data_IF_670873981583
#
_entry.id   IF_670873981583
#
_cell.length_a   1.000
_cell.length_b   1.000
_cell.length_c   1.000
_cell.angle_alpha   90.00
_cell.angle_beta   90.00
_cell.angle_gamma   90.00
#
_symmetry.space_group_name_H-M   'P 1'
#
loop_
_entity.id
_entity.type
_entity.pdbx_description
1 polymer ?
#
# COMPACT_ATOMS: atom_id res chain seq x y z
N UNK A 1 -28.78 5.88 -3.88
CA UNK A 1 -28.18 5.89 -5.30
C UNK A 1 -27.71 7.44 -5.93
N UNK A 2 -28.06 8.99 -4.74
CA UNK A 2 -27.53 10.04 -5.28
C UNK A 2 -25.76 10.32 -5.40
N UNK A 3 -25.36 9.61 -4.31
CA UNK A 3 -23.86 9.30 -4.56
C UNK A 3 -23.42 8.45 -5.90
N UNK A 4 -23.78 7.56 -6.70
CA UNK A 4 -23.47 7.20 -7.73
C UNK A 4 -24.14 8.25 -8.99
N UNK A 5 -25.08 9.22 -8.78
CA UNK A 5 -25.88 9.89 -9.60
C UNK A 5 -24.53 10.93 -10.22
N UNK A 6 -23.80 11.52 -8.80
CA UNK A 6 -22.76 12.41 -9.19
C UNK A 6 -21.36 12.01 -9.40
N UNK A 7 -21.25 10.66 -9.01
CA UNK A 7 -19.68 10.53 -9.06
C UNK A 7 -19.52 9.50 -9.43
N UNK A 8 -20.45 8.56 -10.04
CA UNK A 8 -20.35 7.73 -11.62
C UNK A 8 -20.06 8.27 -13.04
N UNK A 9 -18.36 8.62 -13.12
CA UNK A 9 -18.27 9.16 -14.44
C UNK A 9 -17.73 7.44 -14.92
N UNK A 10 -17.81 7.83 -16.77
CA UNK A 10 -16.57 6.94 -17.45
C UNK A 10 -15.48 6.92 -18.03
N UNK A 11 -14.56 7.88 -16.93
CA UNK A 11 -13.17 8.53 -16.29
C UNK A 11 -12.74 7.52 -14.82
N UNK A 12 -13.73 7.55 -13.82
CA UNK A 12 -13.58 6.88 -12.89
C UNK A 12 -15.25 5.94 -12.87
N UNK A 13 -15.19 5.11 -12.90
CA UNK A 13 -16.58 4.52 -12.93
C UNK A 13 -16.69 3.78 -11.50
N UNK A 14 -18.09 4.23 -11.46
CA UNK A 14 -18.53 2.56 -9.89
C UNK A 14 -19.01 0.91 -9.84
N UNK A 15 -18.05 0.30 -10.12
CA UNK A 15 -18.24 -1.66 -9.69
C UNK A 15 -18.73 -2.18 -8.97
N UNK A 16 -19.81 -2.30 -8.63
CA UNK A 16 -20.96 -2.70 -8.09
C UNK A 16 -20.41 -4.38 -7.80
N UNK A 17 -20.22 -4.84 -6.53
CA UNK A 17 -20.00 -6.07 -6.61
C UNK A 17 -21.48 -6.95 -5.19
N UNK A 18 -21.83 -8.05 -6.06
CA UNK A 18 -22.98 -8.74 -4.91
C UNK A 18 -22.13 -9.33 -4.25
N UNK A 19 -22.10 -9.48 -2.81
CA UNK A 19 -21.49 -9.56 -1.91
C UNK A 19 -22.22 -10.82 -0.64
N UNK A 20 -23.40 -11.44 -1.27
CA UNK A 20 -23.99 -12.51 -0.24
C UNK A 20 -23.26 -14.03 -0.45
N UNK A 21 -22.37 -14.38 -1.30
CA UNK A 21 -20.96 -15.13 -0.82
C UNK A 21 -19.54 -14.38 -0.70
N UNK A 22 -19.10 -14.03 0.34
CA UNK A 22 -17.89 -13.11 0.56
C UNK A 22 -16.66 -13.47 0.11
N UNK A 23 -16.28 -15.08 -0.03
CA UNK A 23 -15.49 -15.97 -0.81
C UNK A 23 -15.16 -15.13 -1.79
N UNK A 24 -16.57 -15.55 -3.08
CA UNK A 24 -16.48 -15.20 -4.28
C UNK A 24 -16.74 -13.57 -4.59
N UNK A 25 -17.12 -12.82 -3.58
CA UNK A 25 -16.90 -11.21 -3.79
C UNK A 25 -15.04 -10.96 -3.45
N UNK A 26 -14.40 -11.53 -2.83
CA UNK A 26 -13.44 -11.19 -2.46
C UNK A 26 -12.32 -11.33 -4.35
N UNK A 27 -12.73 -12.79 -4.68
CA UNK A 27 -12.28 -12.92 -5.47
C UNK A 27 -12.55 -12.41 -7.23
N UNK A 28 -13.97 -12.15 -7.15
CA UNK A 28 -14.52 -11.38 -8.15
C UNK A 28 -13.88 -9.65 -8.34
N UNK A 29 -13.62 -9.18 -6.90
CA UNK A 29 -13.21 -8.05 -6.97
C UNK A 29 -11.75 -7.79 -7.43
N UNK A 30 -11.13 -8.59 -7.06
CA UNK A 30 -9.72 -9.04 -7.25
C UNK A 30 -9.16 -9.28 -8.51
N UNK A 31 -10.12 -10.31 -9.66
CA UNK A 31 -10.26 -10.59 -10.70
C UNK A 31 -10.49 -9.14 -11.99
N UNK A 32 -11.15 -8.49 -11.27
CA UNK A 32 -11.97 -7.59 -11.66
C UNK A 32 -10.75 -6.54 -11.75
N UNK A 33 -10.11 -6.30 -10.32
CA UNK A 33 -9.28 -4.93 -10.27
C UNK A 33 -7.84 -5.31 -11.28
N UNK A 34 -7.44 -6.73 -11.19
CA UNK A 34 -6.13 -7.46 -12.17
C UNK A 34 -6.02 -7.12 -13.51
N UNK A 35 -7.57 -7.98 -14.20
CA UNK A 35 -8.15 -7.46 -15.44
C UNK A 35 -8.07 -6.27 -16.17
N UNK A 36 -8.55 -5.21 -15.12
CA UNK A 36 -8.24 -3.59 -15.65
C UNK A 36 -7.02 -2.62 -15.93
N UNK A 37 -5.90 -3.64 -15.03
CA UNK A 37 -4.75 -3.10 -15.31
C UNK A 37 -4.06 -4.02 -16.21
N UNK A 38 -3.33 -3.34 -17.22
CA UNK A 38 -2.39 -3.95 -18.32
C UNK A 38 -0.60 -4.09 -17.42
N UNK A 39 -0.89 -5.38 -16.96
CA UNK A 39 -0.12 -5.53 -15.91
C UNK A 39 1.21 -6.43 -16.74
N UNK A 40 2.33 -5.93 -16.56
CA UNK A 40 3.18 -6.38 -17.24
C UNK A 40 4.23 -6.65 -16.50
N UNK A 41 5.11 -7.96 -16.62
CA UNK A 41 6.20 -8.15 -15.85
C UNK A 41 7.43 -7.33 -15.57
N UNK A 42 7.35 -6.28 -14.49
CA UNK A 42 8.53 -5.40 -14.50
C UNK A 42 9.56 -5.77 -14.17
N UNK A 43 11.38 -6.06 -14.24
CA UNK A 43 12.29 -6.58 -13.52
C UNK A 43 12.36 -5.29 -12.41
N UNK A 44 12.84 -5.98 -10.97
CA UNK A 44 13.27 -4.86 -10.73
C UNK A 44 14.19 -4.44 -10.66
N UNK A 45 14.32 -3.02 -10.47
CA UNK A 45 15.30 -2.18 -11.19
C UNK A 45 16.47 -2.47 -10.52
N UNK A 46 17.35 -2.84 -10.72
CA UNK A 46 18.66 -2.53 -10.88
C UNK A 46 19.04 -1.20 -10.09
N UNK A 47 19.28 -1.44 -8.89
CA UNK A 47 19.36 -0.07 -7.97
C UNK A 47 20.71 -0.40 -7.57
N UNK A 48 21.92 0.76 -7.66
CA UNK A 48 23.35 0.87 -7.37
C UNK A 48 23.32 1.43 -6.40
N UNK A 49 23.72 0.44 -5.28
CA UNK A 49 23.84 0.90 -3.77
C UNK A 49 25.59 2.11 -3.86
N UNK A 50 25.63 2.53 -3.17
CA UNK A 50 26.67 3.37 -2.83
C UNK A 50 27.47 2.70 -2.19
N UNK A 51 28.72 2.48 -1.75
CA UNK A 51 29.92 1.78 -1.19
C UNK A 51 28.81 1.91 0.55
N UNK A 52 28.99 1.13 1.05
CA UNK A 52 28.70 1.24 2.40
C UNK A 52 29.67 1.84 3.13
N UNK A 53 29.13 2.95 3.48
CA UNK A 53 30.07 3.88 4.55
C UNK A 53 30.49 3.57 5.65
N UNK A 54 31.45 3.59 5.98
CA UNK A 54 32.82 2.61 7.52
C UNK A 54 32.46 4.18 8.32
N UNK A 55 32.01 4.86 8.39
CA UNK A 55 31.53 5.98 9.03
C UNK A 55 30.29 5.02 10.31
N UNK A 56 31.04 4.86 11.51
CA UNK A 56 30.46 3.75 12.13
C UNK A 56 29.18 4.96 13.13
N UNK A 57 28.32 4.24 12.77
CA UNK A 57 26.88 4.70 13.65
C UNK A 57 27.41 4.82 15.42
N UNK A 58 27.83 6.06 15.80
CA UNK A 58 28.06 6.52 17.22
C UNK A 58 26.95 6.62 17.64
N UNK A 59 26.29 5.57 17.90
CA UNK A 59 24.69 5.90 19.17
C UNK A 59 25.20 6.97 19.77
N UNK A 60 24.06 8.48 19.67
CA UNK A 60 24.04 8.68 21.00
C UNK A 60 23.91 8.13 22.54
N UNK A 61 25.09 9.04 23.37
CA UNK A 61 24.73 8.07 24.71
C UNK A 61 23.40 8.07 25.26
N UNK A 62 23.21 7.19 25.66
CA UNK A 62 21.67 6.87 26.99
C UNK A 62 21.40 7.65 27.61
N UNK A 63 22.49 8.42 27.76
CA UNK A 63 22.08 10.02 29.06
C UNK A 63 21.63 11.06 28.59
N UNK A 64 21.49 10.77 26.90
CA UNK A 64 21.21 12.15 25.85
C UNK A 64 19.60 11.55 25.30
N UNK A 65 19.08 10.95 25.72
CA UNK A 65 17.99 10.27 25.70
C UNK A 65 16.69 10.57 26.34
N UNK A 66 16.00 11.35 26.30
CA UNK A 66 14.52 11.59 27.11
C UNK A 66 13.58 10.45 26.76
N UNK A 67 13.86 9.92 28.14
CA UNK A 67 12.99 8.74 28.68
C UNK A 67 11.35 8.96 28.67
N UNK A 68 10.70 8.13 28.19
CA UNK A 68 9.22 8.27 28.70
C UNK A 68 9.04 7.58 30.27
N UNK A 69 8.44 8.40 31.24
CA UNK A 69 8.27 7.72 32.71
C UNK A 69 7.94 6.28 32.59
N UNK A 70 8.46 5.46 33.34
CA UNK A 70 7.86 3.70 33.40
C UNK A 70 6.93 4.38 34.38
N UNK A 71 5.85 4.00 34.33
CA UNK A 71 4.34 3.90 35.26
C UNK A 71 4.27 2.90 35.86
N UNK A 72 4.78 1.57 35.13
CA UNK A 72 4.35 0.41 35.90
C UNK A 72 5.44 -0.54 36.46
#
# INVERSE_FOLDING_TARGET
DEMFKHTDIKQAPWFVVNADDKKRARLNTIAHLLSSIPYEETPPRELELPPRQDEGYVRPPMSDQTFVPEIY
#
